data_IF_473643668644
#
_entry.id   IF_473643668644
#
_cell.length_a   1.000
_cell.length_b   1.000
_cell.length_c   1.000
_cell.angle_alpha   90.00
_cell.angle_beta   90.00
_cell.angle_gamma   90.00
#
_symmetry.space_group_name_H-M   'P 1'
#
loop_
_entity.id
_entity.type
_entity.pdbx_description
1 polymer ?
#
# COMPACT_ATOMS: atom_id res chain seq x y z
N UNK A 1 3.50 -14.85 -10.83
CA UNK A 1 3.13 -16.09 -10.46
C UNK A 1 3.63 -16.38 -8.46
N UNK A 2 4.91 -16.34 -8.44
CA UNK A 2 5.16 -16.42 -6.85
C UNK A 2 4.98 -16.11 -6.19
N UNK A 3 4.52 -14.55 -5.82
CA UNK A 3 4.30 -13.23 -4.85
C UNK A 3 3.27 -14.17 -3.71
N UNK A 4 2.30 -15.30 -4.20
CA UNK A 4 1.42 -15.61 -3.30
C UNK A 4 1.87 -17.07 -2.48
N UNK A 5 3.06 -17.79 -3.29
CA UNK A 5 3.51 -18.63 -2.98
C UNK A 5 4.01 -18.04 -1.09
N UNK A 6 4.32 -17.13 -0.59
CA UNK A 6 4.70 -16.54 0.42
C UNK A 6 3.71 -16.53 1.73
N UNK A 7 2.83 -16.54 1.04
CA UNK A 7 1.26 -16.70 2.12
C UNK A 7 1.28 -18.09 2.46
N UNK A 8 1.92 -18.54 3.99
CA UNK A 8 1.19 -19.89 4.21
C UNK A 8 -0.07 -19.84 4.84
N UNK A 9 -0.76 -20.91 4.37
CA UNK A 9 -1.83 -21.38 4.79
C UNK A 9 -2.74 -22.59 3.66
N UNK A 10 -3.29 -23.56 4.54
CA UNK A 10 -3.97 -24.58 3.79
C UNK A 10 -5.61 -24.35 3.44
N UNK A 11 -5.55 -23.55 4.50
CA UNK A 11 -7.37 -23.98 4.68
C UNK A 11 -8.67 -23.19 3.39
N UNK A 12 -9.09 -23.62 3.32
CA UNK A 12 -10.12 -23.58 1.69
C UNK A 12 -10.56 -21.86 2.19
N UNK A 13 -10.65 -21.30 3.28
CA UNK A 13 -10.49 -19.87 3.18
C UNK A 13 -9.78 -19.27 2.81
N UNK A 14 -8.41 -19.47 3.40
CA UNK A 14 -7.22 -18.99 2.90
C UNK A 14 -7.18 -19.29 1.06
N UNK A 15 -7.11 -20.18 0.53
CA UNK A 15 -7.39 -20.80 -0.98
C UNK A 15 -8.23 -20.06 -1.55
N UNK A 16 -9.22 -19.31 -0.77
CA UNK A 16 -10.70 -18.35 -1.64
C UNK A 16 -10.40 -17.00 -1.65
N UNK A 17 -9.09 -16.75 -0.51
CA UNK A 17 -8.46 -14.88 -0.11
C UNK A 17 -7.71 -15.05 -1.20
N UNK A 18 -6.44 -16.15 -1.53
CA UNK A 18 -5.99 -15.51 -2.46
C UNK A 18 -6.23 -15.91 -4.20
N UNK A 19 -7.53 -16.38 -4.70
CA UNK A 19 -7.97 -16.81 -5.96
C UNK A 19 -8.74 -15.17 -5.80
N UNK A 20 -9.29 -14.37 -5.22
CA UNK A 20 -10.10 -12.93 -4.68
C UNK A 20 -9.00 -11.96 -5.46
N UNK A 21 -7.95 -12.10 -4.19
CA UNK A 21 -6.68 -11.69 -4.50
C UNK A 21 -6.00 -11.77 -6.11
N UNK A 22 -5.85 -12.84 -6.57
CA UNK A 22 -5.09 -12.94 -7.74
C UNK A 22 -6.07 -12.21 -8.83
N UNK A 23 -7.58 -12.15 -8.87
CA UNK A 23 -8.68 -11.89 -9.69
C UNK A 23 -8.17 -10.00 -9.35
N UNK A 24 -8.35 -9.37 -8.17
CA UNK A 24 -8.21 -7.96 -8.09
C UNK A 24 -6.87 -7.44 -8.92
N UNK A 25 -5.55 -8.30 -8.37
CA UNK A 25 -4.62 -8.35 -9.06
C UNK A 25 -4.15 -7.44 -10.01
N UNK A 26 -4.88 -8.27 -11.02
CA UNK A 26 -5.35 -8.06 -12.48
C UNK A 26 -5.81 -6.62 -13.08
N UNK A 27 -6.57 -6.22 -11.39
CA UNK A 27 -7.16 -4.16 -12.27
C UNK A 27 -6.55 -3.77 -11.85
N UNK A 28 -6.97 -2.20 -12.26
CA UNK A 28 -7.20 -0.78 -11.49
C UNK A 28 -7.59 -0.65 -10.43
N UNK A 29 -8.71 -1.41 -9.22
CA UNK A 29 -9.60 -0.89 -9.05
C UNK A 29 -8.59 -1.05 -7.08
N UNK A 30 -9.17 -0.25 -6.20
CA UNK A 30 -8.73 0.34 -4.87
C UNK A 30 -9.07 -0.97 -4.12
N UNK A 31 -8.30 -1.62 -3.80
CA UNK A 31 -8.21 -3.06 -3.19
C UNK A 31 -8.18 -2.27 -1.35
N UNK A 32 -9.23 -3.12 -0.23
CA UNK A 32 -9.67 -2.77 1.01
C UNK A 32 -9.30 -4.03 1.69
N UNK A 33 -8.48 -4.53 2.26
CA UNK A 33 -7.63 -5.65 3.17
C UNK A 33 -8.34 -5.58 4.36
N UNK A 34 -9.18 -6.21 4.98
CA UNK A 34 -9.55 -6.18 6.14
C UNK A 34 -9.52 -7.72 7.18
N UNK A 35 -9.29 -7.56 8.42
CA UNK A 35 -8.66 -8.44 9.25
C UNK A 35 -7.95 -8.18 10.94
N UNK A 36 -7.77 -8.81 11.66
CA UNK A 36 -7.31 -8.44 12.87
C UNK A 36 -6.13 -7.93 12.96
N UNK A 37 -5.64 -7.42 14.07
CA UNK A 37 -3.66 -6.73 13.79
C UNK A 37 -2.84 -8.02 13.83
N UNK A 38 -2.34 -8.36 13.22
CA UNK A 38 -1.17 -9.78 12.91
C UNK A 38 -1.37 -10.61 12.21
N UNK A 39 -2.60 -10.53 11.67
CA UNK A 39 -3.27 -11.86 10.37
C UNK A 39 -2.16 -11.53 8.75
N UNK A 40 -1.05 -10.81 9.09
CA UNK A 40 -0.47 -10.56 7.49
C UNK A 40 -1.15 -10.20 6.77
N UNK A 41 -1.94 -8.58 6.73
CA UNK A 41 -2.40 -7.60 5.92
C UNK A 41 -1.23 -7.33 4.63
N UNK A 42 -0.31 -6.81 5.24
CA UNK A 42 0.74 -6.08 4.39
C UNK A 42 1.50 -7.75 3.20
N UNK A 43 1.68 -8.74 3.63
CA UNK A 43 1.87 -9.24 3.03
C UNK A 43 1.39 -10.00 1.34
N UNK A 44 -0.43 -10.21 1.62
CA UNK A 44 -1.45 -10.02 1.25
C UNK A 44 -1.27 -9.06 -0.03
N UNK A 45 -1.03 -7.61 0.41
CA UNK A 45 -1.08 -6.25 0.20
C UNK A 45 0.24 -6.37 -1.35
N UNK A 46 1.49 -6.91 -0.68
CA UNK A 46 2.75 -7.16 -1.23
C UNK A 46 2.54 -8.18 -2.28
N UNK A 47 1.57 -9.15 -2.20
CA UNK A 47 1.35 -10.08 -3.37
C UNK A 47 0.62 -9.60 -4.05
N UNK A 48 -0.67 -8.78 -4.29
CA UNK A 48 -1.22 -8.26 -5.27
C UNK A 48 -0.49 -7.35 -5.79
N UNK A 49 0.02 -6.33 -5.58
CA UNK A 49 1.48 -5.60 -6.34
C UNK A 49 1.80 -6.27 -7.23
N UNK A 50 2.99 -7.15 -6.42
CA UNK A 50 3.47 -7.79 -7.18
C UNK A 50 3.62 -8.86 -8.23
N UNK A 51 1.76 -9.08 -8.29
CA UNK A 51 0.79 -9.53 -9.23
C UNK A 51 0.34 -9.11 -10.14
N UNK A 52 0.29 -7.40 -10.28
CA UNK A 52 -0.45 -6.90 -10.88
C UNK A 52 0.51 -6.29 -12.16
N UNK A 53 -0.08 -5.30 -13.07
CA UNK A 53 0.39 -5.02 -14.36
C UNK A 53 1.13 -3.95 -13.90
N UNK A 54 1.40 -3.36 -12.54
CA UNK A 54 2.40 -2.43 -12.10
C UNK A 54 3.53 -2.89 -10.99
N UNK A 55 3.53 -4.00 -10.82
CA UNK A 55 4.79 -4.88 -10.33
C UNK A 55 6.22 -4.51 -10.37
N UNK A 56 6.40 -3.69 -11.46
CA UNK A 56 8.01 -3.10 -11.88
C UNK A 56 7.66 -1.97 -11.28
N UNK A 57 6.84 -0.73 -11.28
CA UNK A 57 6.30 0.44 -10.78
C UNK A 57 6.49 0.63 -9.06
N UNK A 58 7.00 1.78 -8.57
CA UNK A 58 7.31 2.38 -7.14
C UNK A 58 5.94 1.96 -6.25
N UNK A 59 6.36 1.41 -5.44
CA UNK A 59 5.32 1.19 -4.14
C UNK A 59 5.85 1.15 -2.88
N UNK A 60 4.91 1.94 -2.23
CA UNK A 60 4.93 2.90 -1.13
C UNK A 60 4.06 2.43 -0.13
N UNK A 61 4.42 1.79 1.28
CA UNK A 61 4.12 1.26 2.21
C UNK A 61 3.67 3.02 3.32
N UNK A 62 3.01 3.32 3.57
CA UNK A 62 2.23 4.53 4.82
C UNK A 62 1.82 3.72 5.51
N UNK A 63 2.35 3.00 7.16
CA UNK A 63 1.23 3.20 8.61
C UNK A 63 0.62 4.23 8.78
N UNK A 64 -0.54 4.45 8.55
CA UNK A 64 -1.32 5.79 9.15
C UNK A 64 -1.19 5.83 10.41
N UNK A 65 -1.23 4.70 11.20
CA UNK A 65 -1.10 4.71 13.07
C UNK A 65 0.41 5.13 13.64
N UNK A 66 1.35 5.52 12.70
CA UNK A 66 2.77 5.87 13.01
C UNK A 66 2.25 7.41 12.30
N UNK A 67 1.84 7.86 11.55
CA UNK A 67 1.50 9.25 10.96
C UNK A 67 1.15 10.28 11.95
N UNK A 68 1.96 11.07 12.63
CA UNK A 68 1.50 12.39 13.58
C UNK A 68 0.15 13.04 12.36
N UNK A 69 -0.94 13.36 12.68
CA UNK A 69 -2.36 13.92 12.17
C UNK A 69 -1.89 15.51 11.59
N UNK A 70 -0.91 15.96 12.47
CA UNK A 70 -0.48 17.75 12.36
C UNK A 70 0.98 17.58 10.70
N UNK A 71 0.97 16.81 10.55
CA UNK A 71 2.40 16.24 9.15
C UNK A 71 1.49 15.42 8.01
N UNK A 72 0.63 14.35 8.26
CA UNK A 72 0.06 13.59 7.81
C UNK A 72 -0.26 14.23 6.44
N UNK A 73 -0.74 15.22 6.36
CA UNK A 73 -1.45 15.76 4.75
C UNK A 73 0.11 16.26 3.85
N UNK A 74 0.91 16.93 5.30
CA UNK A 74 2.06 17.25 4.23
C UNK A 74 2.85 16.09 3.69
N UNK A 75 2.63 15.05 4.40
CA UNK A 75 3.73 13.84 3.89
C UNK A 75 3.18 13.03 2.83
N UNK A 76 1.43 13.44 2.80
CA UNK A 76 0.81 12.62 1.95
C UNK A 76 0.70 13.20 0.21
N UNK A 77 0.66 14.43 0.22
CA UNK A 77 0.56 15.30 -0.39
C UNK A 77 2.13 15.83 -1.14
N UNK A 78 2.29 16.68 0.17
CA UNK A 78 3.53 17.14 -0.21
C UNK A 78 3.37 18.85 -0.09
N UNK A 79 4.57 19.74 0.49
CA UNK A 79 4.57 21.22 0.54
C UNK A 79 5.16 21.77 0.21
N UNK A 80 4.65 23.08 -0.28
CA UNK A 80 5.85 24.27 -0.98
C UNK A 80 6.47 24.50 0.54
N UNK A 81 7.52 25.34 0.32
CA UNK A 81 8.47 26.18 1.46
C UNK A 81 7.05 27.56 1.56
N UNK A 82 6.71 27.62 3.07
CA UNK A 82 6.06 29.08 3.34
C UNK A 82 5.10 27.89 3.85
N UNK A 83 4.55 26.93 3.35
CA UNK A 83 2.56 26.87 4.07
C UNK A 83 2.15 26.77 5.18
N UNK A 84 3.24 26.13 6.03
CA UNK A 84 3.10 26.75 7.50
C UNK A 84 4.63 26.99 8.23
N UNK A 85 4.68 26.88 9.65
CA UNK A 85 5.51 27.52 10.19
C UNK A 85 6.40 26.54 10.36
N UNK A 86 7.87 26.06 10.18
CA UNK A 86 8.38 25.04 9.74
C UNK A 86 9.02 24.04 8.55
N UNK A 87 7.97 25.11 7.44
CA UNK A 87 8.15 24.63 6.09
C UNK A 87 9.13 25.19 5.16
N UNK A 88 10.80 24.95 5.94
CA UNK A 88 11.61 25.05 5.35
C UNK A 88 12.23 24.87 3.99
N UNK A 89 11.72 24.19 3.58
CA UNK A 89 12.00 23.78 1.84
C UNK A 89 10.61 23.43 1.05
N UNK A 90 10.94 23.07 -0.04
CA UNK A 90 9.70 21.81 -0.87
C UNK A 90 9.95 20.55 -0.69
N UNK A 91 8.24 20.02 -0.51
CA UNK A 91 8.37 18.25 -0.07
C UNK A 91 7.53 18.32 -1.27
N UNK A 92 7.91 16.84 -1.68
CA UNK A 92 7.51 16.40 -2.91
C UNK A 92 6.58 14.75 -2.03
N UNK A 93 5.28 14.99 -1.95
CA UNK A 93 4.24 13.78 -1.08
C UNK A 93 4.71 12.57 -2.11
N UNK A 94 4.09 11.61 -0.80
CA UNK A 94 3.99 10.40 -1.42
C UNK A 94 3.45 9.67 -2.15
N UNK A 95 2.31 10.27 -2.36
CA UNK A 95 1.11 10.03 -3.48
C UNK A 95 2.10 10.03 -4.82
N UNK A 96 2.89 11.31 -4.53
CA UNK A 96 3.48 11.52 -6.03
C UNK A 96 4.83 10.85 -6.48
N UNK A 97 5.53 10.47 -5.35
CA UNK A 97 6.50 9.59 -5.60
C UNK A 97 6.04 7.48 -5.95
N UNK A 98 4.36 7.36 -5.08
CA UNK A 98 3.69 6.56 -5.51
C UNK A 98 2.95 6.29 -7.17
N UNK A 99 3.38 6.83 -7.88
CA UNK A 99 2.78 7.21 -9.10
C UNK A 99 3.45 6.48 -10.29
N UNK A 100 2.76 4.93 -10.15
CA UNK A 100 3.02 3.77 -10.85
C UNK A 100 1.70 3.36 -10.83
#
# INVERSE_FOLDING_TARGET
MEAFKTLIGRSAQMESLVRSARMVAGTTAAVLIKGETGTGKELLANAIQASSPRSCKPYLVINCAALPEGIAESELFGHRKGAFSGADSNHKGRLTAAHG
#
